data_IF_214064229251
#
_entry.id   IF_214064229251
#
_cell.length_a   1.000
_cell.length_b   1.000
_cell.length_c   1.000
_cell.angle_alpha   90.00
_cell.angle_beta   90.00
_cell.angle_gamma   90.00
#
_symmetry.space_group_name_H-M   'P 1'
#
loop_
_entity.id
_entity.type
_entity.pdbx_description
1 polymer ?
#
# COMPACT_ATOMS: atom_id res chain seq x y z
N UNK A 1 -28.12 -5.95 47.01
CA UNK A 1 -25.80 -5.32 47.68
C UNK A 1 -25.59 -6.15 47.94
N UNK A 2 -24.25 -6.58 46.82
CA UNK A 2 -23.57 -7.38 46.75
C UNK A 2 -22.64 -6.83 47.46
N UNK A 3 -21.56 -7.83 48.35
CA UNK A 3 -20.62 -7.42 48.82
C UNK A 3 -19.48 -8.71 49.16
N UNK A 4 -19.13 -8.95 47.95
CA UNK A 4 -18.09 -10.07 48.14
C UNK A 4 -16.84 -9.76 47.38
N UNK A 5 -16.81 -8.69 47.49
CA UNK A 5 -15.48 -8.21 46.93
C UNK A 5 -14.40 -8.22 48.16
N UNK A 6 -13.74 -8.98 48.66
CA UNK A 6 -12.25 -8.75 49.49
C UNK A 6 -11.39 -9.66 49.91
N UNK A 7 -12.12 -11.05 50.53
CA UNK A 7 -11.16 -12.48 50.54
C UNK A 7 -9.54 -12.21 49.90
N UNK A 8 -9.89 -12.22 48.33
CA UNK A 8 -9.00 -12.69 47.89
C UNK A 8 -7.82 -11.21 47.55
N UNK A 9 -8.22 -10.47 48.19
CA UNK A 9 -6.88 -8.78 48.28
C UNK A 9 -6.05 -9.12 48.95
N UNK A 10 -6.81 -9.77 50.49
CA UNK A 10 -5.92 -9.84 51.57
C UNK A 10 -5.09 -10.48 51.79
N UNK A 11 -5.21 -11.54 50.67
CA UNK A 11 -4.16 -12.83 50.48
C UNK A 11 -2.89 -12.59 49.62
N UNK A 12 -3.12 -10.93 48.98
CA UNK A 12 -1.94 -10.55 48.53
C UNK A 12 -1.61 -9.42 48.69
N UNK A 13 -2.13 -8.30 49.78
CA UNK A 13 -2.09 -7.57 50.26
C UNK A 13 -1.86 -7.37 52.15
N UNK A 14 -1.24 -7.14 52.31
CA UNK A 14 -1.34 -7.08 53.75
C UNK A 14 -0.76 -6.15 54.80
N UNK A 15 -1.26 -4.81 55.32
CA UNK A 15 -0.76 -3.68 55.94
C UNK A 15 -0.39 -3.97 56.82
N UNK A 16 0.94 -3.11 56.79
CA UNK A 16 2.10 -3.05 58.20
C UNK A 16 1.73 -1.87 59.03
N UNK A 17 1.28 -0.54 58.40
CA UNK A 17 1.19 0.67 58.72
C UNK A 17 0.65 1.48 57.55
N UNK A 18 0.25 2.54 57.49
CA UNK A 18 -0.19 3.55 56.76
C UNK A 18 0.56 3.77 55.31
N UNK A 19 1.97 3.26 55.24
CA UNK A 19 2.85 3.74 54.71
C UNK A 19 3.69 2.67 53.56
N UNK A 20 3.84 1.00 54.52
CA UNK A 20 3.85 -0.14 54.06
C UNK A 20 3.11 -1.26 54.43
N UNK A 21 3.33 -1.88 53.44
CA UNK A 21 2.48 -3.37 53.62
C UNK A 21 3.22 -4.70 53.03
N UNK A 22 3.00 -6.05 53.65
CA UNK A 22 3.39 -7.48 52.92
C UNK A 22 2.24 -7.40 51.50
N UNK A 23 3.19 -7.25 50.17
CA UNK A 23 2.99 -8.33 49.14
C UNK A 23 3.34 -9.44 48.84
N UNK A 24 2.59 -10.78 48.23
CA UNK A 24 2.80 -11.42 47.83
C UNK A 24 2.85 -11.35 46.37
N UNK A 25 4.47 -11.08 45.68
CA UNK A 25 4.69 -10.67 44.85
C UNK A 25 4.48 -11.45 43.56
N UNK A 26 4.93 -12.74 44.24
CA UNK A 26 4.53 -14.12 43.18
C UNK A 26 4.17 -15.75 44.14
N UNK A 27 4.35 -16.56 43.33
CA UNK A 27 4.08 -17.82 44.41
C UNK A 27 5.08 -18.12 45.73
N UNK A 28 6.14 -17.37 45.22
CA UNK A 28 7.17 -17.81 45.59
C UNK A 28 8.12 -16.61 47.03
N UNK A 29 7.52 -15.29 46.58
CA UNK A 29 8.05 -13.94 47.10
C UNK A 29 6.84 -13.19 47.71
N UNK A 30 7.40 -13.27 49.00
CA UNK A 30 6.25 -12.17 50.06
C UNK A 30 7.06 -11.16 50.50
N UNK A 31 7.04 -9.84 50.46
CA UNK A 31 7.62 -8.90 50.27
C UNK A 31 7.27 -7.92 50.93
N UNK A 32 8.04 -6.87 51.61
CA UNK A 32 7.50 -5.83 52.25
C UNK A 32 7.66 -4.84 51.21
N UNK A 33 6.58 -3.75 50.76
CA UNK A 33 6.32 -2.71 50.03
C UNK A 33 6.27 -1.41 50.24
N UNK A 34 6.64 -0.37 50.44
CA UNK A 34 6.31 0.89 49.89
C UNK A 34 5.09 1.36 49.31
N UNK A 35 4.17 1.70 50.09
CA UNK A 35 2.63 2.05 49.20
C UNK A 35 3.07 3.53 48.36
N UNK A 36 3.79 4.44 49.41
CA UNK A 36 3.50 5.88 48.56
C UNK A 36 4.68 5.57 46.82
N UNK A 37 5.61 5.00 46.82
CA UNK A 37 6.60 4.96 45.58
C UNK A 37 6.81 3.41 44.92
N UNK A 38 5.96 2.68 45.77
CA UNK A 38 6.39 0.97 45.10
C UNK A 38 7.48 0.86 44.83
N UNK A 39 8.17 1.14 46.06
CA UNK A 39 9.06 0.27 46.01
C UNK A 39 9.37 -0.77 47.25
N UNK A 40 10.13 -2.12 46.99
CA UNK A 40 10.23 -3.21 47.73
C UNK A 40 11.60 -3.20 48.62
N UNK A 41 11.71 -3.64 49.68
CA UNK A 41 12.31 -3.91 50.78
C UNK A 41 13.52 -4.93 50.06
N UNK A 42 15.11 -5.19 49.97
CA UNK A 42 15.41 -6.29 50.04
C UNK A 42 16.48 -7.22 50.93
N UNK A 43 15.67 -7.04 51.89
CA UNK A 43 15.86 -7.49 53.51
C UNK A 43 15.34 -8.32 53.24
N UNK A 44 13.74 -8.11 52.86
CA UNK A 44 12.25 -9.10 52.65
C UNK A 44 12.29 -10.22 51.78
N UNK A 45 13.43 -9.73 50.47
CA UNK A 45 13.56 -10.47 49.74
C UNK A 45 14.32 -11.65 49.62
N UNK A 46 15.75 -11.29 50.53
CA UNK A 46 16.66 -12.03 50.73
C UNK A 46 16.04 -12.98 51.98
N UNK A 47 15.16 -12.45 53.00
CA UNK A 47 14.55 -13.57 53.62
C UNK A 47 13.56 -14.51 53.06
N UNK A 48 13.00 -14.01 51.89
CA UNK A 48 11.98 -14.98 51.23
C UNK A 48 12.79 -15.70 50.23
N UNK A 49 13.93 -15.27 49.94
CA UNK A 49 14.64 -16.48 49.03
C UNK A 49 15.44 -17.07 49.86
N UNK A 50 15.40 -17.12 51.72
CA UNK A 50 16.11 -18.01 52.82
C UNK A 50 18.02 -17.80 52.04
N UNK A 51 18.06 -16.72 51.63
CA UNK A 51 19.56 -16.66 51.22
C UNK A 51 20.65 -16.68 52.73
N UNK A 52 21.58 -17.04 52.51
CA UNK A 52 22.93 -17.05 53.49
C UNK A 52 22.78 -15.56 54.41
N UNK A 53 23.25 -16.02 55.57
CA UNK A 53 23.53 -14.66 56.34
C UNK A 53 24.60 -13.91 56.26
N UNK A 54 25.31 -14.35 54.90
CA UNK A 54 26.85 -13.53 54.64
C UNK A 54 26.48 -12.80 53.66
N UNK A 55 24.87 -12.75 52.95
CA UNK A 55 24.78 -12.18 51.91
C UNK A 55 24.44 -10.76 52.11
N UNK A 56 24.73 -9.84 52.10
CA UNK A 56 23.52 -8.33 52.53
C UNK A 56 23.57 -7.52 51.70
N UNK A 57 22.73 -6.61 51.81
CA UNK A 57 22.22 -5.77 50.76
C UNK A 57 23.24 -4.81 50.19
N UNK A 58 23.79 -4.68 50.69
CA UNK A 58 24.69 -3.70 50.44
C UNK A 58 26.21 -4.37 49.13
N UNK A 59 26.04 -5.68 49.71
CA UNK A 59 26.86 -6.80 48.45
C UNK A 59 26.42 -6.45 47.30
N UNK A 60 25.20 -6.57 47.24
CA UNK A 60 24.41 -6.86 45.61
C UNK A 60 24.73 -5.56 44.96
N UNK A 61 24.97 -4.24 45.69
CA UNK A 61 25.30 -2.73 44.41
C UNK A 61 26.89 -2.67 45.08
N UNK A 62 27.48 -3.52 45.46
CA UNK A 62 29.38 -3.51 45.11
C UNK A 62 30.18 -4.78 43.76
N UNK A 63 28.61 -5.51 43.29
CA UNK A 63 28.82 -6.18 42.49
C UNK A 63 29.11 -5.47 40.57
N UNK A 64 30.42 -5.69 40.36
CA UNK A 64 30.12 -5.14 39.11
C UNK A 64 28.97 -5.35 38.00
N UNK A 65 28.59 -6.44 37.36
CA UNK A 65 26.99 -6.94 36.96
C UNK A 65 25.81 -5.96 37.54
N UNK A 66 26.34 -5.67 38.72
CA UNK A 66 25.04 -5.01 38.97
C UNK A 66 25.04 -3.19 38.77
N UNK A 67 26.47 -2.91 39.31
CA UNK A 67 26.59 -1.30 38.53
C UNK A 67 26.74 -1.34 36.67
N UNK A 68 26.86 -2.57 36.06
CA UNK A 68 26.95 -2.22 34.53
C UNK A 68 25.64 -2.19 35.00
N UNK A 69 24.19 -2.72 35.32
CA UNK A 69 23.03 -3.10 35.08
C UNK A 69 22.05 -1.63 35.54
N UNK A 70 22.68 -1.08 36.26
CA UNK A 70 21.90 0.32 37.00
C UNK A 70 22.70 1.29 36.26
N UNK A 71 23.82 1.01 35.37
CA UNK A 71 24.01 2.13 34.26
C UNK A 71 23.10 2.53 32.96
N UNK A 72 22.92 1.09 32.70
CA UNK A 72 21.69 0.55 31.44
C UNK A 72 20.30 1.09 31.93
N UNK A 73 19.89 1.10 33.03
CA UNK A 73 18.90 1.72 33.12
C UNK A 73 18.73 2.74 33.45
N UNK A 74 19.79 3.79 34.04
CA UNK A 74 19.58 4.93 33.42
C UNK A 74 20.24 5.84 32.42
N UNK A 75 20.57 5.19 31.44
CA UNK A 75 20.31 5.29 29.97
C UNK A 75 19.17 5.95 29.34
N UNK A 76 18.29 4.18 29.99
CA UNK A 76 16.69 4.48 29.43
C UNK A 76 15.65 5.74 29.82
N UNK A 77 15.80 6.88 28.76
CA UNK A 77 15.10 8.02 29.57
C UNK A 77 13.93 8.13 29.93
N UNK A 78 13.16 7.46 29.35
CA UNK A 78 11.45 7.07 30.04
C UNK A 78 11.88 6.57 31.60
N UNK A 79 12.45 5.82 31.87
CA UNK A 79 12.12 5.07 33.23
C UNK A 79 13.50 6.45 34.03
N UNK A 80 14.59 6.54 33.58
CA UNK A 80 15.71 7.59 34.41
C UNK A 80 15.22 8.87 34.91
N UNK A 81 14.51 9.40 34.08
CA UNK A 81 13.17 10.92 34.45
C UNK A 81 12.26 10.59 35.71
N UNK A 82 11.51 9.40 35.33
CA UNK A 82 10.04 8.92 36.47
C UNK A 82 10.70 8.52 37.38
N UNK A 83 11.75 7.16 37.77
CA UNK A 83 11.65 6.49 38.88
C UNK A 83 13.17 6.49 39.47
N UNK A 84 12.67 6.66 40.81
CA UNK A 84 14.06 6.02 41.47
C UNK A 84 14.61 4.49 41.41
N UNK A 85 15.82 3.99 41.02
CA UNK A 85 16.09 2.39 40.55
C UNK A 85 16.32 1.90 42.43
N UNK A 86 16.18 2.46 43.32
CA UNK A 86 16.78 2.24 45.11
C UNK A 86 17.00 2.92 45.95
N UNK A 87 17.24 3.01 47.08
CA UNK A 87 17.04 4.21 48.06
C UNK A 87 17.43 3.77 49.38
N UNK A 88 18.35 4.31 49.79
CA UNK A 88 18.74 3.43 51.69
C UNK A 88 17.77 4.37 52.23
N UNK A 89 16.67 3.69 52.67
CA UNK A 89 15.84 4.32 54.17
C UNK A 89 16.79 3.73 55.54
N UNK A 90 17.49 4.88 56.25
CA UNK A 90 18.12 4.37 57.53
C UNK A 90 17.06 5.00 58.96
N UNK A 91 15.91 5.62 58.65
CA UNK A 91 15.52 6.42 59.37
C UNK A 91 14.38 6.23 59.89
N UNK A 92 14.24 4.88 59.60
CA UNK A 92 12.80 3.90 59.50
C UNK A 92 13.25 3.24 60.92
N UNK A 93 11.69 2.67 61.08
CA UNK A 93 11.63 2.26 62.52
C UNK A 93 12.64 0.61 62.20
N UNK A 94 13.31 -0.26 63.43
CA UNK A 94 14.07 -1.38 63.63
C UNK A 94 13.16 -2.51 62.83
N UNK A 95 13.43 -3.23 61.50
CA UNK A 95 12.74 -4.47 60.52
C UNK A 95 12.09 -3.23 59.34
N UNK A 96 11.81 -2.12 59.16
CA UNK A 96 11.86 -1.20 57.59
C UNK A 96 12.90 -0.57 57.61
N UNK A 97 13.57 -0.07 58.08
CA UNK A 97 14.91 0.16 57.55
C UNK A 97 16.00 -0.81 56.60
N UNK A 98 16.93 0.34 55.36
CA UNK A 98 17.37 -0.61 54.74
C UNK A 98 17.56 -0.38 53.47
N UNK A 99 17.86 -1.28 52.32
CA UNK A 99 17.87 -0.93 51.00
C UNK A 99 16.51 -0.68 50.35
N UNK A 100 15.94 -0.46 49.82
CA UNK A 100 14.40 -0.49 48.78
C UNK A 100 14.97 -0.40 46.94
N UNK A 101 14.40 -1.62 46.45
CA UNK A 101 14.83 -1.35 45.23
C UNK A 101 13.47 -1.36 44.47
N UNK A 102 13.28 -0.62 43.02
CA UNK A 102 12.21 -0.73 42.10
C UNK A 102 12.10 -2.32 41.71
N UNK A 103 10.45 -2.42 41.51
CA UNK A 103 9.58 -3.56 41.29
C UNK A 103 10.20 -4.30 40.42
N UNK A 104 11.24 -3.67 39.18
CA UNK A 104 11.61 -4.41 37.46
C UNK A 104 12.66 -5.43 39.00
N UNK A 105 13.59 -4.54 39.88
CA UNK A 105 14.94 -5.33 40.25
C UNK A 105 14.64 -6.32 41.20
N UNK A 106 13.48 -6.56 41.70
CA UNK A 106 13.04 -7.45 42.68
C UNK A 106 13.48 -8.78 42.12
N UNK A 107 13.26 -8.99 40.80
CA UNK A 107 13.71 -10.62 40.43
C UNK A 107 15.33 -10.48 40.45
N UNK A 108 15.94 -9.46 39.90
CA UNK A 108 17.35 -9.27 39.78
C UNK A 108 17.90 -9.88 41.09
N UNK A 109 17.39 -8.92 42.21
CA UNK A 109 17.91 -9.37 43.86
C UNK A 109 17.35 -10.76 44.07
N UNK A 110 16.42 -10.98 43.97
CA UNK A 110 15.98 -12.30 43.95
C UNK A 110 17.08 -13.83 43.55
N UNK A 111 17.68 -13.45 42.18
CA UNK A 111 18.07 -14.03 41.25
C UNK A 111 19.54 -14.06 41.92
N UNK A 112 20.17 -13.02 42.44
CA UNK A 112 21.12 -12.95 42.97
C UNK A 112 21.22 -14.01 44.60
N UNK A 113 20.30 -13.14 45.06
CA UNK A 113 20.00 -14.00 46.64
C UNK A 113 20.16 -15.71 46.32
N UNK A 114 19.33 -16.35 45.83
CA UNK A 114 18.98 -17.63 45.81
C UNK A 114 19.38 -18.15 44.10
N UNK A 115 20.14 -18.63 43.49
CA UNK A 115 20.58 -19.66 42.38
C UNK A 115 18.85 -20.13 42.28
N UNK A 116 18.53 -21.26 43.35
CA UNK A 116 17.23 -21.97 43.01
C UNK A 116 16.36 -21.25 42.22
N UNK A 117 16.41 -19.58 42.84
CA UNK A 117 15.04 -18.92 42.77
C UNK A 117 15.40 -18.16 40.46
N UNK A 118 16.69 -18.08 40.92
CA UNK A 118 17.25 -17.86 39.35
C UNK A 118 16.78 -19.27 38.19
N UNK A 119 17.12 -20.18 38.80
CA UNK A 119 16.86 -21.05 37.80
C UNK A 119 15.14 -21.20 37.52
N UNK A 120 13.96 -21.07 38.53
CA UNK A 120 12.73 -20.94 38.37
C UNK A 120 12.45 -19.76 37.73
N UNK A 121 13.06 -18.41 37.40
CA UNK A 121 12.78 -17.22 36.77
C UNK A 121 13.30 -17.64 35.20
N UNK A 122 14.51 -18.65 35.12
CA UNK A 122 15.06 -19.00 33.67
C UNK A 122 13.71 -19.73 33.02
N UNK A 123 13.29 -20.57 33.73
CA UNK A 123 12.04 -21.70 33.20
C UNK A 123 10.88 -21.20 32.85
N UNK A 124 10.62 -19.88 33.84
CA UNK A 124 9.25 -18.56 33.48
C UNK A 124 9.63 -18.17 32.05
N UNK A 125 10.84 -17.61 31.66
CA UNK A 125 11.44 -17.47 30.65
C UNK A 125 11.15 -18.45 29.79
N UNK A 126 11.79 -19.23 29.37
CA UNK A 126 11.72 -20.12 28.66
C UNK A 126 10.22 -21.02 27.75
N UNK A 127 9.49 -20.80 28.93
CA UNK A 127 7.79 -21.10 28.69
C UNK A 127 7.32 -19.91 27.78
N UNK A 128 7.68 -18.72 28.41
CA UNK A 128 7.30 -17.22 27.68
C UNK A 128 7.56 -17.59 25.92
N UNK A 129 8.58 -17.58 26.17
CA UNK A 129 9.70 -17.82 24.67
C UNK A 129 8.97 -18.73 23.95
N UNK A 130 8.73 -19.85 24.43
CA UNK A 130 7.81 -20.93 23.81
C UNK A 130 6.61 -20.92 23.31
N UNK A 131 5.67 -20.09 23.89
CA UNK A 131 4.79 -19.65 23.82
C UNK A 131 4.50 -19.10 22.62
N UNK A 132 5.28 -17.47 22.21
CA UNK A 132 5.78 -16.74 21.81
C UNK A 132 6.35 -17.59 20.10
N UNK A 133 7.07 -18.66 20.37
CA UNK A 133 7.22 -19.40 18.89
C UNK A 133 6.20 -19.97 18.42
N UNK A 134 5.29 -20.37 19.14
CA UNK A 134 4.34 -21.18 19.00
C UNK A 134 3.34 -20.75 18.13
N UNK A 135 2.63 -19.02 18.95
CA UNK A 135 2.14 -18.00 18.50
C UNK A 135 2.51 -17.64 16.91
N UNK A 136 4.02 -17.40 16.56
CA UNK A 136 4.26 -17.40 15.45
C UNK A 136 4.48 -18.01 14.62
N UNK A 137 4.77 -19.89 14.54
CA UNK A 137 4.40 -20.82 13.84
C UNK A 137 3.16 -20.92 13.58
N UNK A 138 2.34 -20.88 14.45
CA UNK A 138 0.73 -20.72 13.82
C UNK A 138 0.22 -19.77 12.93
N UNK A 139 0.93 -18.37 13.26
CA UNK A 139 0.57 -17.30 11.99
C UNK A 139 1.49 -17.35 10.86
N UNK A 140 2.28 -18.44 10.60
CA UNK A 140 3.27 -18.72 9.68
C UNK A 140 2.09 -19.90 8.56
N UNK A 141 1.92 -21.15 9.36
CA UNK A 141 1.27 -22.37 9.20
C UNK A 141 -0.28 -21.41 8.53
N UNK A 142 -0.95 -20.64 9.35
CA UNK A 142 -2.35 -20.09 8.48
C UNK A 142 -2.46 -19.13 7.61
N UNK A 143 -0.96 -18.65 7.46
CA UNK A 143 -0.27 -17.67 5.75
C UNK A 143 0.19 -18.55 4.88
N UNK A 144 0.38 -19.77 4.95
CA UNK A 144 0.80 -21.08 4.06
C UNK A 144 -0.67 -21.89 3.35
N UNK A 145 -1.60 -21.77 4.06
CA UNK A 145 -2.84 -22.19 4.52
C UNK A 145 -3.63 -21.40 2.72
N UNK A 146 -3.67 -20.00 3.21
CA UNK A 146 -4.20 -19.03 2.46
C UNK A 146 -3.35 -18.88 0.90
N UNK A 147 -1.79 -19.32 1.43
CA UNK A 147 -1.60 -19.26 -0.23
C UNK A 147 -1.29 -20.48 -0.79
N UNK A 148 -1.49 -21.79 -0.13
CA UNK A 148 -1.70 -22.77 -1.04
C UNK A 148 -3.25 -22.55 -1.89
N UNK A 149 -4.61 -21.87 -1.03
CA UNK A 149 -5.90 -22.00 -1.11
C UNK A 149 -5.60 -20.86 -2.60
N UNK A 150 -5.05 -19.73 -2.70
CA UNK A 150 -4.83 -19.11 -3.79
C UNK A 150 -4.33 -19.38 -4.62
N UNK A 151 -3.52 -20.53 -4.89
CA UNK A 151 -2.38 -20.83 -5.86
C UNK A 151 -3.67 -22.12 -6.61
N UNK A 152 -4.14 -22.47 -5.79
CA UNK A 152 -5.80 -23.24 -6.56
C UNK A 152 -6.43 -22.39 -7.46
N UNK A 153 -6.80 -20.85 -6.46
CA UNK A 153 -7.60 -20.24 -7.48
C UNK A 153 -6.78 -19.48 -8.77
N UNK A 154 -5.62 -19.57 -8.63
CA UNK A 154 -4.81 -18.73 -9.75
C UNK A 154 -5.03 -19.69 -10.72
N UNK A 155 -4.79 -21.33 -10.58
CA UNK A 155 -4.64 -22.42 -11.70
C UNK A 155 -6.45 -22.78 -12.49
N UNK A 156 -7.11 -22.06 -11.52
CA UNK A 156 -8.51 -22.47 -11.67
C UNK A 156 -8.62 -21.19 -13.10
N UNK A 157 -8.65 -20.14 -12.50
CA UNK A 157 -8.68 -18.91 -13.46
C UNK A 157 -7.69 -19.14 -14.60
N UNK A 158 -6.28 -19.84 -14.45
CA UNK A 158 -5.77 -20.10 -15.86
C UNK A 158 -6.82 -21.20 -16.90
N UNK A 159 -7.28 -21.74 -16.48
CA UNK A 159 -8.22 -22.39 -17.15
C UNK A 159 -9.41 -21.97 -17.68
N UNK A 160 -9.98 -20.93 -17.02
CA UNK A 160 -10.82 -19.93 -17.36
C UNK A 160 -10.65 -18.74 -18.71
N UNK A 161 -9.46 -18.41 -18.61
CA UNK A 161 -8.68 -17.71 -19.58
C UNK A 161 -8.61 -18.77 -20.63
N UNK A 162 -7.49 -19.76 -20.64
CA UNK A 162 -8.17 -20.34 -21.80
C UNK A 162 -8.95 -20.74 -22.54
N UNK A 163 -9.81 -21.15 -21.71
CA UNK A 163 -11.28 -21.19 -22.52
C UNK A 163 -11.85 -19.13 -23.42
N UNK A 164 -11.47 -18.48 -22.51
CA UNK A 164 -12.04 -17.55 -22.96
C UNK A 164 -11.42 -16.88 -24.11
N UNK A 165 -10.16 -17.23 -24.33
CA UNK A 165 -9.04 -17.11 -25.23
C UNK A 165 -9.29 -18.06 -26.63
N UNK A 166 -10.17 -19.70 -26.51
CA UNK A 166 -10.49 -21.00 -27.76
C UNK A 166 -11.82 -19.45 -28.37
N UNK A 167 -12.18 -19.33 -26.99
CA UNK A 167 -13.66 -18.73 -27.83
C UNK A 167 -13.60 -17.31 -28.32
N UNK A 168 -12.64 -16.28 -28.09
CA UNK A 168 -12.46 -15.00 -28.64
C UNK A 168 -11.70 -15.74 -30.15
N UNK A 169 -10.72 -16.43 -30.27
CA UNK A 169 -10.49 -17.12 -31.82
C UNK A 169 -11.44 -17.23 -32.43
N UNK A 170 -12.15 -17.89 -32.17
CA UNK A 170 -13.45 -18.76 -32.76
C UNK A 170 -14.41 -17.56 -33.43
N UNK A 171 -14.44 -16.44 -32.17
CA UNK A 171 -15.35 -15.13 -33.10
C UNK A 171 -14.93 -14.35 -33.96
N UNK A 172 -13.70 -14.54 -34.18
CA UNK A 172 -13.03 -14.28 -35.26
C UNK A 172 -13.29 -14.71 -36.91
N UNK A 173 -13.87 -15.50 -37.48
CA UNK A 173 -14.87 -15.36 -38.65
C UNK A 173 -15.85 -14.22 -39.11
N UNK A 174 -15.12 -12.92 -38.34
CA UNK A 174 -15.51 -11.57 -39.13
C UNK A 174 -14.64 -10.28 -39.77
N UNK A 175 -13.46 -11.00 -38.72
CA UNK A 175 -12.49 -10.02 -39.37
C UNK A 175 -12.21 -9.44 -40.64
N UNK A 176 -11.97 -8.23 -41.22
CA UNK A 176 -11.89 -8.00 -42.86
C UNK A 176 -11.09 -9.15 -43.42
N UNK A 177 -11.30 -10.04 -44.51
CA UNK A 177 -10.90 -10.65 -45.13
C UNK A 177 -9.34 -10.15 -45.59
N UNK A 178 -8.72 -11.39 -44.97
CA UNK A 178 -7.20 -11.21 -45.27
C UNK A 178 -6.60 -10.46 -46.76
N UNK A 179 -5.68 -9.76 -46.74
CA UNK A 179 -5.14 -8.38 -48.09
C UNK A 179 -6.53 -7.85 -48.32
N UNK A 180 -7.34 -7.32 -47.42
CA UNK A 180 -8.40 -6.30 -47.64
C UNK A 180 -8.41 -5.55 -46.77
N UNK A 181 -7.62 -5.11 -45.70
CA UNK A 181 -7.37 -4.62 -44.94
C UNK A 181 -7.32 -3.29 -45.44
N UNK A 182 -6.52 -2.83 -46.26
CA UNK A 182 -6.25 -1.55 -46.82
C UNK A 182 -6.99 -1.27 -48.07
N UNK A 183 -7.70 -1.73 -48.46
CA UNK A 183 -8.17 -1.76 -50.03
C UNK A 183 -9.00 -0.33 -50.27
N UNK A 184 -9.07 0.65 -49.35
CA UNK A 184 -9.65 2.15 -49.92
C UNK A 184 -8.96 3.09 -50.72
N UNK A 185 -9.08 4.03 -51.26
CA UNK A 185 -8.23 5.32 -51.00
C UNK A 185 -9.31 6.49 -51.25
N UNK A 186 -8.93 7.58 -50.79
CA UNK A 186 -9.56 8.71 -50.37
C UNK A 186 -8.96 9.68 -51.21
N UNK A 187 -10.02 10.69 -51.66
CA UNK A 187 -9.45 11.99 -52.76
C UNK A 187 -10.51 12.85 -52.51
N UNK A 188 -9.93 14.02 -52.11
CA UNK A 188 -10.87 15.05 -52.31
C UNK A 188 -10.33 16.38 -53.61
N UNK A 189 -10.75 16.98 -54.52
CA UNK A 189 -10.65 17.22 -55.77
C UNK A 189 -11.44 18.66 -55.25
N UNK A 190 -11.13 19.64 -56.14
CA UNK A 190 -11.91 21.23 -56.48
C UNK A 190 -12.39 21.37 -57.31
N UNK A 191 -13.41 22.02 -57.45
CA UNK A 191 -14.45 22.73 -58.34
C UNK A 191 -14.64 24.14 -58.32
N UNK A 192 -14.49 25.00 -59.08
CA UNK A 192 -14.38 26.08 -58.80
C UNK A 192 -15.75 26.38 -59.43
N UNK A 193 -16.74 27.67 -58.75
CA UNK A 193 -17.54 28.39 -58.96
C UNK A 193 -17.90 29.55 -60.06
N UNK A 194 -18.71 29.13 -61.11
CA UNK A 194 -18.99 29.37 -62.44
C UNK A 194 -19.74 31.39 -62.22
N UNK A 195 -20.38 31.32 -60.94
CA UNK A 195 -21.28 32.30 -60.90
C UNK A 195 -20.32 33.66 -60.17
N UNK A 196 -20.47 34.63 -60.84
CA UNK A 196 -19.69 36.07 -60.32
C UNK A 196 -19.63 36.59 -59.04
N UNK A 197 -20.59 36.05 -58.22
CA UNK A 197 -21.07 36.00 -57.03
C UNK A 197 -19.97 35.67 -55.91
N UNK A 198 -19.67 34.34 -56.53
CA UNK A 198 -19.46 33.35 -55.43
C UNK A 198 -17.47 32.54 -55.92
N UNK A 199 -16.97 33.82 -56.90
CA UNK A 199 -15.51 34.07 -57.12
C UNK A 199 -14.51 33.30 -56.47
N UNK A 200 -14.74 33.45 -55.19
CA UNK A 200 -13.69 33.39 -53.83
C UNK A 200 -14.22 32.36 -53.02
N UNK A 201 -15.39 31.29 -53.70
CA UNK A 201 -15.52 29.87 -53.12
C UNK A 201 -14.61 29.20 -53.73
N UNK A 202 -15.15 27.76 -53.32
CA UNK A 202 -14.37 26.35 -54.19
C UNK A 202 -15.22 25.20 -53.35
N UNK A 203 -15.64 24.42 -54.08
CA UNK A 203 -16.52 23.16 -54.13
C UNK A 203 -15.17 21.99 -53.51
N UNK A 204 -15.08 21.69 -52.42
CA UNK A 204 -14.59 20.34 -52.24
C UNK A 204 -15.08 19.14 -52.26
N UNK A 205 -15.01 18.56 -52.93
CA UNK A 205 -15.47 16.60 -53.26
C UNK A 205 -14.63 15.54 -52.62
N UNK A 206 -15.53 15.12 -51.38
CA UNK A 206 -14.95 13.99 -50.95
C UNK A 206 -14.75 12.55 -51.32
N UNK A 207 -14.30 11.95 -51.89
CA UNK A 207 -14.85 10.92 -52.38
C UNK A 207 -13.32 9.31 -51.80
N UNK A 208 -14.40 8.75 -51.46
CA UNK A 208 -13.47 7.25 -51.15
C UNK A 208 -14.25 6.18 -52.04
N UNK A 209 -12.72 5.39 -52.12
CA UNK A 209 -13.63 4.41 -53.16
C UNK A 209 -12.38 3.47 -52.59
N UNK A 210 -12.62 1.79 -53.23
CA UNK A 210 -11.89 1.16 -53.33
C UNK A 210 -11.30 1.23 -54.46
N UNK A 211 -9.92 0.04 -54.52
CA UNK A 211 -8.43 0.98 -55.26
C UNK A 211 -9.12 -0.17 -56.39
N UNK A 212 -10.07 -0.75 -56.46
CA UNK A 212 -10.48 -1.85 -58.20
C UNK A 212 -11.53 -0.79 -58.68
N UNK A 213 -12.31 0.13 -58.38
CA UNK A 213 -12.82 1.51 -58.76
C UNK A 213 -12.67 2.77 -58.94
N UNK A 214 -11.13 2.83 -58.63
CA UNK A 214 -11.10 4.24 -58.74
C UNK A 214 -10.74 4.77 -59.96
N UNK A 215 -10.38 4.03 -60.80
CA UNK A 215 -10.46 4.44 -62.28
C UNK A 215 -11.40 5.41 -63.07
N UNK A 216 -12.32 5.29 -62.52
CA UNK A 216 -13.52 6.16 -63.17
C UNK A 216 -13.21 8.10 -62.57
N UNK A 217 -11.71 7.86 -61.08
CA UNK A 217 -11.71 8.83 -60.95
C UNK A 217 -10.06 9.34 -61.44
N UNK A 218 -9.57 8.75 -62.54
CA UNK A 218 -8.24 8.70 -62.81
C UNK A 218 -7.51 9.83 -63.44
N UNK A 219 -8.69 10.54 -64.40
CA UNK A 219 -8.83 11.53 -64.90
C UNK A 219 -8.72 12.88 -64.08
N UNK A 220 -9.38 12.86 -62.89
CA UNK A 220 -9.24 13.77 -62.07
C UNK A 220 -7.79 14.02 -61.47
N UNK A 221 -7.72 12.41 -61.04
CA UNK A 221 -6.42 12.38 -60.36
C UNK A 221 -5.26 13.11 -60.76
N UNK A 222 -5.31 13.01 -62.55
CA UNK A 222 -4.17 13.68 -63.27
C UNK A 222 -4.22 15.08 -63.52
N UNK A 223 -5.31 15.74 -62.89
CA UNK A 223 -5.58 16.79 -62.85
C UNK A 223 -5.25 17.80 -62.09
N UNK A 224 -4.92 19.16 -62.71
CA UNK A 224 -4.40 20.05 -61.25
C UNK A 224 -5.99 20.68 -60.77
N UNK A 225 -7.28 19.76 -60.35
CA UNK A 225 -8.32 19.51 -59.36
C UNK A 225 -8.09 18.76 -58.51
N UNK A 226 -6.51 17.78 -58.45
CA UNK A 226 -6.90 16.99 -57.05
C UNK A 226 -6.13 17.60 -56.15
N UNK A 227 -7.29 18.14 -55.18
CA UNK A 227 -6.68 19.08 -54.53
C UNK A 227 -5.51 18.02 -52.98
N UNK A 228 -6.24 16.85 -52.23
CA UNK A 228 -6.22 16.12 -51.26
C UNK A 228 -6.00 14.72 -51.98
N UNK A 229 -5.00 13.58 -51.95
CA UNK A 229 -4.75 12.22 -52.02
C UNK A 229 -4.08 11.62 -51.08
N UNK A 230 -5.10 10.25 -50.43
CA UNK A 230 -4.47 9.69 -49.54
C UNK A 230 -4.31 7.77 -50.24
N UNK A 231 -3.95 6.72 -50.17
CA UNK A 231 -3.97 5.50 -50.05
C UNK A 231 -3.97 4.43 -49.22
N UNK A 232 -4.39 3.43 -49.00
CA UNK A 232 -4.14 2.63 -48.13
C UNK A 232 -5.13 2.62 -46.92
N UNK A 233 -5.97 3.56 -47.05
CA UNK A 233 -7.12 3.34 -46.13
C UNK A 233 -7.75 2.62 -45.39
N UNK A 234 -7.87 2.13 -43.88
CA UNK A 234 -8.39 0.97 -43.41
C UNK A 234 -9.99 0.78 -43.70
N UNK A 235 -10.36 -0.46 -43.86
CA UNK A 235 -11.77 -0.65 -44.58
C UNK A 235 -12.92 -0.13 -43.19
N UNK A 236 -12.57 -0.03 -41.86
CA UNK A 236 -12.82 0.43 -40.81
C UNK A 236 -13.17 2.02 -40.79
N UNK A 237 -12.42 2.89 -41.46
CA UNK A 237 -12.32 4.10 -41.44
C UNK A 237 -13.80 4.77 -41.99
N UNK A 238 -14.12 6.22 -41.45
CA UNK A 238 -15.21 6.73 -42.06
C UNK A 238 -14.50 8.12 -42.63
N UNK A 239 -13.80 8.61 -43.39
CA UNK A 239 -13.12 9.58 -43.55
C UNK A 239 -13.94 10.79 -44.26
N UNK A 240 -15.03 10.62 -44.95
CA UNK A 240 -16.06 12.07 -44.98
C UNK A 240 -16.66 12.68 -43.62
N UNK A 241 -16.98 11.41 -43.02
CA UNK A 241 -17.15 11.87 -41.67
C UNK A 241 -16.39 12.68 -40.81
N UNK A 242 -14.67 12.14 -40.51
CA UNK A 242 -13.55 12.41 -39.87
C UNK A 242 -13.36 14.21 -40.88
N UNK A 243 -13.36 13.86 -41.91
CA UNK A 243 -12.79 15.03 -42.69
C UNK A 243 -14.10 16.30 -42.27
N UNK A 244 -15.28 16.15 -42.82
CA UNK A 244 -16.26 17.11 -42.02
C UNK A 244 -15.89 18.02 -40.63
N UNK A 245 -15.78 16.88 -39.63
CA UNK A 245 -15.52 17.56 -38.33
C UNK A 245 -14.50 18.42 -38.08
N UNK A 246 -13.35 18.02 -38.89
CA UNK A 246 -12.20 18.65 -38.98
C UNK A 246 -12.60 19.80 -39.49
N UNK A 247 -13.30 19.92 -40.33
CA UNK A 247 -13.87 21.50 -41.50
C UNK A 247 -14.95 22.14 -40.28
N UNK A 248 -15.38 21.82 -39.49
CA UNK A 248 -16.09 22.25 -38.44
C UNK A 248 -15.59 22.71 -37.18
N UNK A 249 -14.56 22.08 -36.73
CA UNK A 249 -14.02 22.09 -35.77
C UNK A 249 -12.67 23.24 -35.86
N UNK A 250 -12.36 23.58 -37.31
CA UNK A 250 -11.27 24.49 -37.87
C UNK A 250 -11.63 25.63 -37.85
N UNK A 251 -12.51 25.42 -38.58
CA UNK A 251 -13.24 27.58 -39.45
C UNK A 251 -14.68 27.55 -38.67
N UNK A 252 -14.68 29.05 -39.14
CA UNK A 252 -16.19 29.88 -38.43
C UNK A 252 -17.34 29.04 -38.83
N UNK A 253 -18.77 28.74 -38.35
CA UNK A 253 -19.70 28.55 -39.27
C UNK A 253 -20.34 29.61 -40.21
N UNK A 254 -19.58 30.85 -40.26
CA UNK A 254 -20.15 31.30 -41.74
C UNK A 254 -19.19 31.20 -43.07
N UNK A 255 -18.42 30.57 -43.13
CA UNK A 255 -17.10 29.80 -43.65
C UNK A 255 -17.39 28.29 -44.48
N UNK A 256 -18.25 28.29 -43.91
CA UNK A 256 -18.33 26.85 -44.79
C UNK A 256 -20.01 26.34 -45.19
N UNK A 257 -20.55 25.32 -46.48
CA UNK A 257 -21.87 25.18 -46.11
C UNK A 257 -21.41 23.44 -46.57
N UNK A 258 -22.57 22.64 -45.96
CA UNK A 258 -22.09 21.07 -46.49
C UNK A 258 -22.83 20.62 -46.95
N UNK A 259 -22.89 19.60 -47.34
CA UNK A 259 -24.09 18.88 -48.29
C UNK A 259 -23.39 17.63 -48.72
N UNK A 260 -24.01 16.43 -48.12
CA UNK A 260 -23.20 15.20 -48.51
C UNK A 260 -22.66 15.15 -48.50
N UNK A 261 -21.59 14.54 -50.00
CA UNK A 261 -20.16 14.46 -49.89
C UNK A 261 -19.62 15.66 -50.51
N UNK A 262 -19.93 17.14 -50.64
CA UNK A 262 -19.37 18.38 -51.12
C UNK A 262 -19.15 19.40 -49.53
N UNK A 263 -18.32 20.27 -49.83
CA UNK A 263 -18.17 21.42 -48.84
C UNK A 263 -17.92 22.44 -49.68
N UNK A 264 -18.50 23.36 -49.45
CA UNK A 264 -18.35 24.68 -50.03
C UNK A 264 -17.27 25.48 -49.21
N UNK A 265 -16.38 26.23 -49.42
CA UNK A 265 -15.38 26.63 -48.44
C UNK A 265 -14.80 28.44 -49.12
N UNK A 266 -14.47 28.88 -48.77
CA UNK A 266 -13.57 30.33 -49.11
C UNK A 266 -12.21 29.82 -49.44
N UNK A 267 -11.20 30.13 -50.55
CA UNK A 267 -10.50 29.95 -51.41
C UNK A 267 -9.46 29.65 -50.11
N UNK A 268 -9.17 31.18 -49.54
CA UNK A 268 -8.02 31.86 -48.36
C UNK A 268 -8.08 30.59 -46.97
N UNK A 269 -8.84 29.28 -47.04
CA UNK A 269 -8.55 28.85 -45.55
C UNK A 269 -8.78 27.42 -46.29
N UNK A 270 -8.53 26.97 -47.69
CA UNK A 270 -7.84 26.34 -48.09
C UNK A 270 -6.40 25.46 -47.70
N UNK A 271 -5.20 26.45 -47.54
CA UNK A 271 -3.99 26.07 -46.69
C UNK A 271 -3.73 25.71 -45.29
N UNK A 272 -5.24 25.88 -45.06
CA UNK A 272 -5.20 25.75 -43.21
C UNK A 272 -5.77 24.40 -43.22
N UNK A 273 -6.65 23.95 -43.99
CA UNK A 273 -7.30 22.65 -44.21
C UNK A 273 -6.86 21.70 -44.74
N UNK A 274 -5.86 21.99 -45.76
CA UNK A 274 -4.93 21.17 -46.48
C UNK A 274 -3.99 20.31 -45.62
N UNK A 275 -3.99 21.71 -44.18
CA UNK A 275 -2.63 21.17 -42.78
C UNK A 275 -3.51 20.13 -42.38
N UNK A 276 -4.30 20.61 -41.72
CA UNK A 276 -4.95 19.76 -40.70
C UNK A 276 -5.86 18.53 -40.89
N UNK A 277 -6.39 18.10 -42.39
CA UNK A 277 -6.52 16.92 -43.17
C UNK A 277 -5.27 15.99 -43.31
N UNK A 278 -4.30 16.61 -43.58
CA UNK A 278 -3.12 15.98 -43.73
C UNK A 278 -2.44 15.67 -42.13
N UNK A 279 -2.52 16.06 -40.96
CA UNK A 279 -2.33 15.74 -39.96
C UNK A 279 -3.38 14.88 -39.31
N UNK A 280 -4.38 14.72 -39.57
CA UNK A 280 -5.33 13.50 -39.45
C UNK A 280 -4.82 12.53 -39.84
N UNK A 281 -4.84 12.20 -41.43
CA UNK A 281 -4.65 10.87 -42.21
C UNK A 281 -2.88 10.47 -41.34
N UNK A 282 -2.15 11.41 -40.73
CA UNK A 282 -0.92 11.10 -40.79
C UNK A 282 -0.41 10.83 -38.91
N UNK A 283 -1.81 11.24 -38.63
CA UNK A 283 -1.71 10.38 -36.83
C UNK A 283 -2.48 9.49 -36.73
N UNK A 284 -3.68 9.19 -37.59
CA UNK A 284 -4.03 7.65 -37.52
C UNK A 284 -3.45 6.74 -37.10
N UNK A 285 -3.12 6.67 -36.10
CA UNK A 285 -2.55 5.31 -35.33
C UNK A 285 -3.90 4.01 -35.42
N UNK A 286 -3.62 3.10 -36.21
CA UNK A 286 -4.08 1.81 -36.02
C UNK A 286 -3.77 1.71 -34.48
N UNK A 287 -4.44 1.56 -32.85
CA UNK A 287 -4.36 1.07 -32.25
C UNK A 287 -4.42 -0.98 -32.50
N UNK A 288 -2.81 -1.28 -32.61
CA UNK A 288 -3.47 -2.63 -32.55
C UNK A 288 -3.15 -3.36 -31.10
#
# INVERSE_FOLDING_TARGET
MTTTENTTTAIVHEAINEEYEWVQFNKQLRLIRSVKDDMYQMQSILTACFAPDTKHADDWFKNQSTQELLSEISLDREFSVLHKTHENRKNLAPGLRGYYVHRLLVNAVAMWASPRYAWHVYRLLDEIHRQEREEMEKKLHAKDEVIEAKDEVIEAKDEVIEAKDKNIQKRIPRSVPKGKEKNYKYMIYTEEMENEEDRDMVMLHLVRRNNKSFYDLAKIYKSDRNWFYRENLPISMTPNEDVKQIVQDTLPQTHYDMKGCTILTFKEDLPLLKEKITEYFDNFKEEE
#
